data_IF_076488979015
#
_entry.id   IF_076488979015
#
_cell.length_a   1.000
_cell.length_b   1.000
_cell.length_c   1.000
_cell.angle_alpha   90.00
_cell.angle_beta   90.00
_cell.angle_gamma   90.00
#
_symmetry.space_group_name_H-M   'P 1'
#
loop_
_entity.id
_entity.type
_entity.pdbx_description
1 polymer ?
#
# COMPACT_ATOMS: atom_id res chain seq x y z
N UNK A 1 -2.12 13.36 -1.47
CA UNK A 1 -0.83 12.96 -0.71
C UNK A 1 -0.89 13.24 0.68
N UNK A 2 -1.35 12.12 1.60
CA UNK A 2 -1.58 12.50 2.90
C UNK A 2 -0.11 12.55 3.56
N UNK A 3 0.90 13.60 3.10
CA UNK A 3 2.06 13.84 4.33
C UNK A 3 2.57 15.16 3.93
N UNK A 4 3.25 16.17 4.61
CA UNK A 4 3.89 17.20 4.33
C UNK A 4 4.84 17.05 3.79
N UNK A 5 5.46 15.83 3.19
CA UNK A 5 6.85 16.04 2.06
C UNK A 5 7.15 16.65 1.10
N UNK A 6 6.15 17.07 0.15
CA UNK A 6 5.93 17.56 -1.12
C UNK A 6 5.84 16.69 -1.98
N UNK A 7 5.83 16.70 -3.41
CA UNK A 7 6.36 15.66 -4.43
C UNK A 7 7.32 15.08 -4.69
N UNK A 8 7.73 13.86 -5.30
CA UNK A 8 9.07 13.08 -5.71
C UNK A 8 8.84 13.83 -7.02
N UNK A 9 10.34 13.41 -7.30
CA UNK A 9 10.82 13.70 -8.97
C UNK A 9 11.26 12.53 -9.80
N UNK A 10 11.10 11.38 -8.96
CA UNK A 10 10.82 10.29 -9.85
C UNK A 10 10.09 10.21 -11.22
N UNK A 11 10.23 9.14 -12.28
CA UNK A 11 8.94 9.23 -13.05
C UNK A 11 8.47 7.51 -13.23
N UNK A 12 8.55 7.05 -11.88
CA UNK A 12 7.81 5.85 -11.90
C UNK A 12 7.91 5.00 -12.60
N UNK A 13 8.61 4.72 -13.68
CA UNK A 13 9.09 3.91 -14.81
C UNK A 13 10.01 2.54 -13.92
N UNK A 14 9.93 1.32 -14.80
CA UNK A 14 10.49 0.24 -14.37
C UNK A 14 11.72 0.29 -14.18
N UNK A 15 12.19 0.69 -14.73
CA UNK A 15 14.10 0.73 -15.14
C UNK A 15 14.63 1.39 -13.81
N UNK A 16 13.68 2.85 -13.24
CA UNK A 16 13.74 3.49 -11.55
C UNK A 16 13.21 2.84 -10.81
N UNK A 17 12.61 1.98 -10.73
CA UNK A 17 12.05 1.20 -10.02
C UNK A 17 11.76 -0.72 -9.80
N UNK A 18 13.44 -0.77 -9.46
CA UNK A 18 13.83 -2.15 -9.69
C UNK A 18 13.13 -2.78 -8.39
N UNK A 19 12.36 -4.21 -8.47
CA UNK A 19 12.58 -5.08 -7.10
C UNK A 19 13.59 -4.97 -6.45
N UNK A 20 13.63 -4.47 -4.76
CA UNK A 20 15.01 -4.90 -4.23
C UNK A 20 14.57 -5.42 -2.44
N UNK A 21 14.13 -4.62 -1.42
CA UNK A 21 13.73 -4.97 -0.62
C UNK A 21 12.98 -3.67 0.13
N UNK A 22 11.40 -4.57 0.33
CA UNK A 22 10.85 -2.91 1.53
C UNK A 22 11.54 -2.58 2.63
N UNK A 23 11.10 -1.27 2.67
CA UNK A 23 11.32 -0.67 3.59
C UNK A 23 10.28 0.10 4.55
N UNK A 24 8.78 -0.50 4.15
CA UNK A 24 7.78 0.35 5.01
C UNK A 24 7.12 -1.03 4.52
N UNK A 25 7.12 -2.55 4.21
CA UNK A 25 6.28 -3.34 4.42
C UNK A 25 5.50 -4.00 6.01
N UNK A 26 5.93 -3.77 7.14
CA UNK A 26 5.30 -3.56 8.59
C UNK A 26 4.54 -2.40 8.36
N UNK A 27 4.65 -1.54 8.02
CA UNK A 27 3.63 -0.42 8.24
C UNK A 27 2.59 -0.24 7.24
N UNK A 28 2.88 -0.99 6.35
CA UNK A 28 1.80 -1.33 5.03
C UNK A 28 0.99 -2.90 5.63
N UNK A 29 1.20 -3.70 5.93
CA UNK A 29 0.58 -4.58 6.31
C UNK A 29 0.00 -4.36 8.21
N UNK A 30 0.79 -3.43 9.33
CA UNK A 30 0.35 -2.78 10.19
C UNK A 30 -1.14 -1.70 9.73
N UNK A 31 -1.10 -1.47 8.84
CA UNK A 31 -2.31 -0.51 8.09
C UNK A 31 -3.63 -1.19 8.00
N UNK A 32 -2.76 -2.29 7.10
CA UNK A 32 -4.18 -3.44 6.78
C UNK A 32 -4.79 -3.95 8.17
N UNK A 33 -3.84 -4.38 8.93
CA UNK A 33 -4.60 -4.87 10.07
C UNK A 33 -5.80 -3.84 10.52
N UNK A 34 -5.10 -2.65 10.93
CA UNK A 34 -5.93 -1.76 11.43
C UNK A 34 -7.20 -1.88 11.23
N UNK A 35 -7.30 -1.23 9.32
CA UNK A 35 -8.23 -1.68 8.70
C UNK A 35 -9.55 -2.35 8.61
N UNK A 36 -9.01 -3.70 8.46
CA UNK A 36 -9.82 -4.78 9.22
C UNK A 36 -10.18 -5.14 10.14
N UNK A 37 -9.22 -4.53 11.16
CA UNK A 37 -10.03 -4.79 12.94
C UNK A 37 -11.22 -3.76 12.87
N UNK A 38 -11.24 -2.37 12.28
CA UNK A 38 -12.04 -0.93 12.65
C UNK A 38 -13.20 -1.30 11.62
N UNK A 39 -12.75 -1.57 10.36
CA UNK A 39 -14.02 -1.77 9.40
C UNK A 39 -13.96 -3.00 8.73
N UNK A 40 -14.31 -4.07 9.76
CA UNK A 40 -14.88 -5.69 8.92
C UNK A 40 -15.99 -5.11 8.00
N UNK A 41 -16.52 -4.50 8.11
CA UNK A 41 -17.87 -4.24 6.82
C UNK A 41 -17.54 -4.19 5.12
N UNK A 42 -16.04 -3.46 5.21
CA UNK A 42 -15.43 -3.77 3.38
C UNK A 42 -15.00 -5.37 3.21
N UNK A 43 -15.06 -6.12 3.87
CA UNK A 43 -14.08 -7.51 3.84
C UNK A 43 -15.42 -8.49 3.99
N UNK A 44 -15.50 -9.55 3.20
CA UNK A 44 -15.79 -10.82 3.81
C UNK A 44 -14.69 -11.52 4.48
N UNK A 45 -15.07 -12.03 6.04
CA UNK A 45 -13.77 -12.56 6.76
C UNK A 45 -14.19 -13.87 6.54
N UNK A 46 -15.43 -14.44 5.99
CA UNK A 46 -15.72 -16.44 6.11
C UNK A 46 -14.71 -16.24 4.68
N UNK A 47 -14.74 -15.63 3.57
CA UNK A 47 -14.43 -15.97 2.17
C UNK A 47 -12.90 -15.53 2.25
N UNK A 48 -11.66 -16.64 2.38
CA UNK A 48 -10.54 -16.23 2.71
C UNK A 48 -9.96 -16.87 1.41
N UNK A 49 -8.44 -16.47 0.81
CA UNK A 49 -7.76 -16.46 0.44
C UNK A 49 -6.24 -17.01 0.96
N UNK A 50 -5.81 -18.12 1.87
CA UNK A 50 -5.29 -18.31 3.08
C UNK A 50 -5.43 -17.55 4.11
N UNK A 51 -4.05 -17.61 5.28
CA UNK A 51 -4.83 -16.39 6.17
C UNK A 51 -4.57 -14.95 6.22
N UNK A 52 -5.18 -14.35 6.40
CA UNK A 52 -5.67 -12.57 6.25
C UNK A 52 -5.81 -12.31 4.81
N UNK A 53 -5.79 -12.83 3.80
CA UNK A 53 -6.06 -12.89 2.50
C UNK A 53 -8.12 -12.78 2.48
N UNK A 54 -8.50 -12.03 3.17
CA UNK A 54 -9.96 -11.40 3.17
C UNK A 54 -10.69 -11.12 1.64
N UNK A 55 -11.58 -11.35 1.36
CA UNK A 55 -12.07 -10.97 0.02
C UNK A 55 -12.12 -9.63 0.23
N UNK A 56 -11.74 -8.66 -0.77
CA UNK A 56 -12.45 -7.04 -0.32
C UNK A 56 -13.92 -6.74 -0.97
N UNK A 57 -14.92 -6.16 -0.26
CA UNK A 57 -16.09 -6.04 -0.56
C UNK A 57 -16.53 -4.37 -1.42
N UNK A 58 -15.37 -3.64 -0.75
CA UNK A 58 -15.65 -2.17 -1.35
C UNK A 58 -13.64 -1.67 -1.31
N UNK A 59 -13.69 -1.91 -2.54
CA UNK A 59 -11.85 -1.53 -2.86
C UNK A 59 -11.60 -0.20 -2.75
N UNK A 60 -12.93 1.02 -3.11
CA UNK A 60 -11.85 2.00 -3.30
C UNK A 60 -12.04 3.02 -1.70
N UNK A 61 -12.66 2.70 -0.87
CA UNK A 61 -12.91 2.53 0.07
C UNK A 61 -11.63 1.77 1.10
N UNK A 62 -11.45 0.77 0.99
CA UNK A 62 -10.01 0.05 1.59
C UNK A 62 -8.99 0.75 1.13
N UNK A 63 -8.75 1.37 -0.40
CA UNK A 63 -7.63 1.97 -0.23
C UNK A 63 -7.38 3.22 0.30
N UNK A 64 -8.24 3.85 0.14
CA UNK A 64 -8.34 5.38 0.74
C UNK A 64 -8.28 4.93 2.40
N UNK A 65 -9.03 3.98 3.10
CA UNK A 65 -8.47 4.03 4.71
C UNK A 65 -7.27 3.10 4.89
N UNK A 66 -6.67 2.63 3.81
CA UNK A 66 -4.95 2.26 4.61
C UNK A 66 -4.29 3.45 3.99
N UNK A 67 -4.48 4.15 2.82
CA UNK A 67 -3.73 5.46 2.75
C UNK A 67 -3.92 6.27 4.26
N UNK A 68 -5.04 6.50 4.50
CA UNK A 68 -5.02 7.24 6.15
C UNK A 68 -4.49 6.60 7.24
N UNK A 69 -4.65 5.60 7.12
CA UNK A 69 -3.89 4.23 8.15
C UNK A 69 -2.35 4.59 8.62
N UNK A 70 -1.61 4.69 6.89
CA UNK A 70 -0.19 5.15 7.08
C UNK A 70 0.39 6.41 7.01
N UNK A 71 -0.64 7.27 7.07
CA UNK A 71 -0.55 8.86 7.03
C UNK A 71 0.03 9.04 8.61
N UNK A 72 -1.45 8.55 9.03
CA UNK A 72 -1.74 8.48 10.88
C UNK A 72 -0.91 8.35 11.50
N UNK A 73 -0.33 6.57 11.24
CA UNK A 73 0.36 5.88 11.45
C UNK A 73 1.95 6.09 12.11
N UNK A 74 2.66 6.31 11.22
CA UNK A 74 4.12 6.56 10.78
C UNK A 74 4.41 7.79 10.53
N UNK A 75 3.94 8.99 10.13
CA UNK A 75 4.45 10.35 9.49
C UNK A 75 4.88 9.55 7.74
N UNK A 76 3.94 8.86 7.43
CA UNK A 76 4.50 8.18 6.53
C UNK A 76 3.52 8.98 5.09
N UNK A 77 3.95 9.38 4.17
CA UNK A 77 3.42 9.68 2.91
C UNK A 77 2.88 8.04 2.08
N UNK A 78 1.99 8.21 1.83
CA UNK A 78 1.24 7.39 0.75
C UNK A 78 -0.06 8.00 -0.37
N UNK A 79 -0.01 7.44 -1.27
CA UNK A 79 -1.18 7.21 -2.65
C UNK A 79 -1.28 6.45 -3.19
N UNK A 80 -2.64 6.50 -3.84
CA UNK A 80 -2.91 4.94 -4.69
C UNK A 80 -2.45 5.75 -6.17
N UNK A 81 -1.65 4.70 -6.79
CA UNK A 81 -1.08 4.93 -7.93
C UNK A 81 -2.56 4.74 -9.34
N UNK A 82 -2.34 5.01 -10.49
CA UNK A 82 -3.14 4.61 -11.45
C UNK A 82 -3.40 2.80 -11.67
N UNK A 83 -2.15 2.05 -11.05
CA UNK A 83 -2.67 0.22 -11.46
C UNK A 83 -3.46 -0.32 -10.42
N UNK A 84 -4.02 0.46 -9.37
CA UNK A 84 -4.38 0.36 -7.90
C UNK A 84 -3.05 -0.45 -6.98
N UNK A 85 -1.90 0.16 -7.00
CA UNK A 85 -0.57 -0.34 -6.37
C UNK A 85 -0.95 1.25 -5.15
N UNK A 86 -0.27 0.93 -3.86
CA UNK A 86 0.02 1.88 -3.31
C UNK A 86 1.50 2.35 -3.18
N UNK A 87 2.20 4.13 -3.37
CA UNK A 87 3.37 4.25 -3.41
C UNK A 87 3.48 4.92 -1.53
N UNK A 88 4.25 4.57 -1.19
CA UNK A 88 4.55 4.73 0.31
C UNK A 88 6.10 5.28 0.41
N UNK A 89 6.50 6.74 1.02
CA UNK A 89 7.78 7.44 0.98
C UNK A 89 7.60 8.00 2.73
N UNK A 90 8.85 8.20 3.16
CA UNK A 90 8.98 9.11 4.13
C UNK A 90 9.75 10.12 3.43
N UNK A 91 10.41 10.45 2.81
CA UNK A 91 11.07 11.12 1.83
C UNK A 91 11.16 11.37 0.50
N UNK A 92 11.73 12.33 -0.02
CA UNK A 92 12.47 12.26 -1.48
C UNK A 92 12.89 11.33 -2.17
N UNK A 93 14.03 10.72 -1.46
CA UNK A 93 14.89 9.56 -1.62
C UNK A 93 14.57 8.47 -2.35
N UNK A 94 13.61 7.71 -1.72
CA UNK A 94 12.81 6.79 -2.49
C UNK A 94 11.22 6.42 -2.22
N UNK A 95 10.43 5.57 -2.88
CA UNK A 95 9.47 5.35 -2.40
C UNK A 95 8.93 3.85 -2.66
N UNK A 96 8.48 2.92 -1.78
CA UNK A 96 7.87 1.38 -2.00
C UNK A 96 6.45 1.15 -2.90
N UNK A 97 6.79 0.57 -3.68
CA UNK A 97 5.04 0.00 -3.87
C UNK A 97 4.58 -0.95 -3.76
N UNK A 98 3.78 -1.05 -3.43
CA UNK A 98 2.63 -2.02 -2.94
C UNK A 98 1.42 -2.34 -3.56
N UNK A 99 0.77 -3.43 -4.05
CA UNK A 99 -0.03 -4.22 -4.63
C UNK A 99 -0.64 -4.94 -3.87
N UNK A 100 -1.58 -4.42 -2.77
CA UNK A 100 -2.65 -4.98 -1.89
C UNK A 100 -3.63 -5.94 -2.01
N UNK A 101 -3.98 -5.95 -3.33
CA UNK A 101 -5.33 -6.58 -4.15
C UNK A 101 -4.80 -7.96 -4.66
N UNK A 102 -4.83 -9.22 -4.88
CA UNK A 102 -5.20 -10.34 -6.36
C UNK A 102 -6.29 -9.14 -6.89
N UNK A 103 -6.20 -9.77 -8.34
CA UNK A 103 -7.52 -9.67 -9.66
C UNK A 103 -8.39 -10.11 -9.34
N UNK A 104 -8.22 -11.39 -8.46
CA UNK A 104 -9.47 -12.10 -7.92
C UNK A 104 -10.21 -11.55 -6.70
N UNK A 105 -9.83 -10.28 -6.01
CA UNK A 105 -10.14 -9.36 -4.86
C UNK A 105 -9.53 -9.87 -3.85
N UNK A 106 -8.91 -10.63 -3.75
CA UNK A 106 -8.84 -11.12 -2.16
C UNK A 106 -7.65 -10.01 -2.10
N UNK A 107 -7.52 -9.43 -0.54
CA UNK A 107 -6.40 -9.04 0.38
C UNK A 107 -4.77 -10.06 -0.24
N UNK A 108 -3.80 -9.12 -0.38
CA UNK A 108 -2.26 -9.37 -0.72
C UNK A 108 -1.49 -8.53 0.02
N UNK A 109 -0.61 -9.53 1.24
CA UNK A 109 0.35 -9.01 2.00
C UNK A 109 1.67 -9.88 2.08
N UNK A 110 2.08 -8.98 3.49
CA UNK A 110 3.30 -9.87 3.32
C UNK A 110 4.47 -9.22 2.10
N UNK A 111 5.54 -9.68 1.61
CA UNK A 111 6.47 -10.10 0.42
C UNK A 111 5.79 -9.75 -0.99
N UNK A 112 4.59 -10.34 -0.78
CA UNK A 112 3.93 -10.51 -2.02
C UNK A 112 3.39 -9.26 -2.24
N UNK A 113 2.86 -8.49 -1.77
CA UNK A 113 2.63 -7.21 -1.48
C UNK A 113 3.35 -6.04 -2.36
N UNK A 114 4.39 -6.15 -1.92
CA UNK A 114 5.53 -5.68 -2.61
C UNK A 114 6.11 -5.53 -3.78
N UNK A 115 6.32 -4.57 -4.57
CA UNK A 115 6.67 -4.36 -5.98
C UNK A 115 7.65 -3.88 -5.80
N UNK A 116 8.13 -2.99 -6.31
CA UNK A 116 9.55 -2.05 -6.23
C UNK A 116 9.99 -1.52 -4.96
N UNK A 117 10.97 -0.29 -5.49
CA UNK A 117 11.28 0.80 -4.82
C UNK A 117 11.86 1.08 -5.85
N UNK A 118 11.19 2.14 -5.94
CA UNK A 118 11.45 3.68 -7.09
C UNK A 118 12.76 4.89 -6.45
N UNK A 119 13.57 5.11 -7.10
CA UNK A 119 14.39 6.11 -6.81
C UNK A 119 14.61 7.28 -7.96
N UNK A 120 14.45 8.33 -7.27
CA UNK A 120 14.02 8.92 -6.46
C UNK A 120 12.65 8.89 -6.29
N UNK A 121 12.11 9.11 -5.08
CA UNK A 121 10.40 8.85 -5.17
C UNK A 121 9.88 9.28 -6.11
N UNK A 122 8.87 8.45 -6.61
CA UNK A 122 7.86 8.93 -8.06
C UNK A 122 7.37 10.07 -7.89
N UNK A 123 6.58 10.15 -6.33
CA UNK A 123 5.52 10.49 -6.22
C UNK A 123 5.93 11.62 -4.71
#
# INVERSE_FOLDING_TARGET
MACGVGPGTGDGLEEHCPRTSPSFLEDVDAAINRVVARHPELFDLDNKAGAGGYFVRDIDEFYRLVVQEIADGSHLCAMVDADLEIAVKRNNASSDQYKLMWSSGYLRRGDSSYRATCVPAWF
#
